data_IF_001302110612
#
_entry.id   IF_001302110612
#
_cell.length_a   1.000
_cell.length_b   1.000
_cell.length_c   1.000
_cell.angle_alpha   90.00
_cell.angle_beta   90.00
_cell.angle_gamma   90.00
#
_symmetry.space_group_name_H-M   'P 1'
#
loop_
_entity.id
_entity.type
_entity.pdbx_description
1 polymer ?
#
# COMPACT_ATOMS: atom_id res chain seq x y z
N UNK A 1 8.24 20.09 0.88
CA UNK A 1 7.56 18.98 0.83
C UNK A 1 6.78 18.71 2.32
N UNK A 2 6.29 17.50 2.25
CA UNK A 2 5.14 17.56 3.41
C UNK A 2 5.83 16.88 4.53
N UNK A 3 6.75 16.51 3.82
CA UNK A 3 7.85 15.97 5.16
C UNK A 3 8.43 16.81 5.84
N UNK A 4 9.03 17.85 5.17
CA UNK A 4 9.41 19.22 5.68
C UNK A 4 8.61 20.22 6.35
N UNK A 5 7.27 20.35 6.08
CA UNK A 5 5.90 20.83 6.90
C UNK A 5 5.51 20.60 8.01
N UNK A 6 5.36 19.10 8.09
CA UNK A 6 5.60 17.96 9.57
C UNK A 6 6.75 18.09 10.53
N UNK A 7 7.63 18.35 10.12
CA UNK A 7 9.38 18.75 10.97
C UNK A 7 8.96 19.85 11.31
N UNK A 8 8.15 21.47 10.87
CA UNK A 8 8.65 22.41 10.95
C UNK A 8 7.21 22.47 11.69
N UNK A 9 6.66 22.11 12.08
CA UNK A 9 5.53 22.07 12.91
C UNK A 9 5.32 20.67 14.06
N UNK A 10 6.26 20.00 13.90
CA UNK A 10 6.06 18.93 14.84
C UNK A 10 5.15 18.29 15.02
N UNK A 11 5.07 17.45 13.69
CA UNK A 11 3.79 16.78 13.68
C UNK A 11 4.24 15.30 12.70
N UNK A 12 3.94 14.25 13.80
CA UNK A 12 4.03 13.02 13.15
C UNK A 12 3.72 12.72 11.71
N UNK A 13 4.86 12.15 10.78
CA UNK A 13 4.35 11.54 9.42
C UNK A 13 4.27 10.12 9.45
N UNK A 14 3.26 9.62 8.86
CA UNK A 14 3.06 8.39 8.63
C UNK A 14 3.00 8.27 6.81
N UNK A 15 3.83 7.30 6.56
CA UNK A 15 4.05 6.82 5.18
C UNK A 15 3.21 5.87 4.79
N UNK A 16 2.17 5.57 3.99
CA UNK A 16 0.86 4.29 3.54
C UNK A 16 1.75 4.08 2.51
N UNK A 17 2.82 3.42 2.28
CA UNK A 17 2.82 2.68 1.31
C UNK A 17 2.65 1.23 1.04
N UNK A 18 1.17 0.77 1.30
CA UNK A 18 0.69 -0.41 1.30
C UNK A 18 0.39 -0.94 -0.29
N UNK A 19 0.29 -0.16 -1.30
CA UNK A 19 0.48 -0.30 -2.78
C UNK A 19 1.88 0.50 -3.84
N UNK A 20 2.83 0.82 -2.26
CA UNK A 20 3.76 1.83 -2.83
C UNK A 20 5.26 0.83 -2.95
N UNK A 21 5.22 -0.27 -2.50
CA UNK A 21 6.73 -0.98 -2.75
C UNK A 21 7.53 -1.00 -3.88
N UNK A 22 8.87 -0.76 -3.27
CA UNK A 22 9.56 -0.21 -4.31
C UNK A 22 9.34 1.16 -5.38
N UNK A 23 8.27 1.95 -5.13
CA UNK A 23 8.18 3.21 -5.55
C UNK A 23 9.60 4.20 -4.91
N UNK A 24 9.84 5.37 -6.20
CA UNK A 24 10.74 5.85 -5.64
C UNK A 24 10.33 7.79 -6.05
N UNK A 25 10.55 8.47 -5.46
CA UNK A 25 10.35 9.79 -5.46
C UNK A 25 11.89 10.14 -5.63
N UNK A 26 12.56 11.47 -6.97
CA UNK A 26 13.79 11.72 -6.77
C UNK A 26 14.57 10.63 -6.37
N UNK A 27 14.52 9.44 -7.07
CA UNK A 27 15.64 8.13 -6.75
C UNK A 27 15.54 7.80 -5.45
N UNK A 28 14.68 8.03 -4.41
CA UNK A 28 14.49 7.59 -3.22
C UNK A 28 13.29 6.78 -2.96
N UNK A 29 13.52 5.52 -2.44
CA UNK A 29 12.58 4.60 -1.62
C UNK A 29 11.68 5.30 -0.78
N UNK A 30 10.30 5.22 -1.50
CA UNK A 30 9.13 6.00 -0.43
C UNK A 30 9.10 5.17 1.00
N UNK A 31 8.52 5.49 1.84
CA UNK A 31 8.55 4.86 3.52
C UNK A 31 9.80 5.60 4.25
N UNK A 32 10.73 6.66 3.33
CA UNK A 32 12.02 6.65 4.15
C UNK A 32 11.94 8.46 4.96
N UNK A 33 10.77 8.77 4.17
CA UNK A 33 10.77 10.36 4.74
C UNK A 33 10.46 10.35 6.35
N UNK A 34 9.26 9.61 6.38
CA UNK A 34 8.16 9.62 7.55
C UNK A 34 8.75 9.43 8.87
N UNK A 35 8.08 9.55 10.01
CA UNK A 35 8.49 8.72 11.43
C UNK A 35 8.26 7.43 11.47
N UNK A 36 7.37 7.21 10.49
CA UNK A 36 6.67 5.77 10.29
C UNK A 36 6.38 5.53 8.57
N UNK A 37 6.53 4.02 8.58
CA UNK A 37 6.01 4.01 7.02
C UNK A 37 5.15 2.42 7.21
N UNK A 38 4.24 2.13 6.99
CA UNK A 38 3.43 1.01 6.52
C UNK A 38 3.21 0.22 5.45
N UNK A 39 3.74 -1.24 5.35
CA UNK A 39 3.68 -1.57 3.99
C UNK A 39 2.23 -3.02 4.04
N UNK A 40 1.90 -3.51 3.32
CA UNK A 40 0.90 -4.70 3.43
C UNK A 40 1.71 -5.84 2.61
N UNK A 41 1.11 -7.00 3.03
CA UNK A 41 1.52 -8.53 2.49
C UNK A 41 0.30 -9.21 1.94
N UNK A 42 -0.80 -8.03 1.79
CA UNK A 42 -1.88 -8.58 1.66
C UNK A 42 -1.87 -9.48 -0.13
N UNK A 43 -2.70 -10.36 -0.27
CA UNK A 43 -2.61 -11.61 -1.59
C UNK A 43 -2.48 -10.47 -3.30
N UNK A 44 -2.87 -9.21 -3.13
CA UNK A 44 -2.99 -8.43 -4.31
C UNK A 44 -1.40 -7.87 -4.28
N UNK A 45 -0.71 -7.83 -3.74
CA UNK A 45 0.76 -6.73 -3.79
C UNK A 45 1.36 -7.80 -4.43
N UNK A 46 2.86 -6.93 -4.72
CA UNK A 46 4.37 -7.29 -5.42
C UNK A 46 4.74 -8.42 -4.47
N UNK A 47 5.02 -7.85 -2.82
CA UNK A 47 5.18 -8.82 -2.04
C UNK A 47 3.91 -9.59 -1.19
N UNK A 48 3.51 -10.42 -1.13
CA UNK A 48 2.67 -11.28 -0.30
C UNK A 48 2.88 -12.00 0.28
N UNK A 49 1.97 -12.57 1.38
CA UNK A 49 1.94 -13.47 2.28
C UNK A 49 0.45 -13.78 3.36
N UNK A 50 -0.48 -14.08 1.85
CA UNK A 50 -1.93 -14.23 2.23
C UNK A 50 -2.28 -12.89 3.01
N UNK A 51 -1.75 -12.79 4.32
CA UNK A 51 -1.66 -11.97 5.17
C UNK A 51 -0.81 -11.47 6.07
N UNK A 52 -0.44 -10.44 6.76
CA UNK A 52 0.44 -9.72 7.33
C UNK A 52 1.13 -8.25 6.50
N UNK A 53 1.79 -7.57 7.14
CA UNK A 53 2.98 -6.51 7.14
C UNK A 53 3.76 -6.08 8.06
N UNK A 54 4.59 -5.25 7.80
CA UNK A 54 5.13 -4.44 8.00
C UNK A 54 5.42 -3.14 8.41
N UNK A 55 5.76 -2.12 9.76
CA UNK A 55 5.84 -1.27 10.10
C UNK A 55 7.49 -0.73 9.99
N UNK A 56 7.33 0.35 9.42
CA UNK A 56 9.46 1.00 9.49
C UNK A 56 8.95 2.09 10.79
N UNK A 57 9.94 1.93 11.56
CA UNK A 57 10.02 3.11 12.54
C UNK A 57 11.35 3.86 12.36
N UNK A 58 11.56 5.09 12.74
CA UNK A 58 12.37 5.53 12.20
C UNK A 58 13.06 5.86 13.50
N UNK A 59 12.46 6.16 15.05
CA UNK A 59 13.23 6.49 16.12
C UNK A 59 13.25 5.43 16.48
N UNK A 60 14.14 4.53 17.32
CA UNK A 60 14.16 3.65 18.23
C UNK A 60 13.38 3.83 19.66
N UNK A 61 13.17 4.89 19.74
CA UNK A 61 12.41 5.04 21.26
C UNK A 61 10.85 4.08 20.86
N UNK A 62 10.66 4.48 19.51
CA UNK A 62 8.74 4.37 19.01
C UNK A 62 9.14 3.07 18.13
N UNK A 63 10.30 2.68 18.30
CA UNK A 63 10.61 0.88 17.30
C UNK A 63 10.56 0.53 18.76
N UNK A 64 11.28 -0.04 20.19
CA UNK A 64 10.68 -0.59 21.01
C UNK A 64 8.91 -0.55 21.60
N UNK A 65 8.75 0.73 21.16
CA UNK A 65 7.45 0.72 22.01
C UNK A 65 6.41 -0.17 21.35
N UNK A 66 6.50 -0.27 19.16
CA UNK A 66 5.96 -0.68 18.95
C UNK A 66 6.09 -2.44 18.90
N UNK A 67 7.45 -3.03 19.44
CA UNK A 67 7.51 -4.34 19.39
C UNK A 67 6.83 -4.51 20.54
N UNK A 68 6.69 -3.79 21.87
CA UNK A 68 5.73 -4.08 22.76
C UNK A 68 4.19 -3.92 22.24
N UNK A 69 3.79 -3.31 21.60
CA UNK A 69 2.15 -2.93 21.15
C UNK A 69 2.14 -4.41 20.25
N UNK A 70 2.86 -4.52 19.70
CA UNK A 70 2.91 -6.12 17.94
C UNK A 70 2.31 -7.04 19.26
N UNK A 71 2.93 -7.17 20.24
CA UNK A 71 2.32 -8.56 20.90
C UNK A 71 2.23 -8.41 22.58
N UNK A 72 0.57 -7.80 22.52
CA UNK A 72 -0.40 -7.31 23.99
C UNK A 72 0.53 -6.33 24.91
N UNK A 73 1.12 -5.34 24.40
CA UNK A 73 2.27 -4.38 25.30
C UNK A 73 3.54 -5.25 26.08
N UNK A 74 3.88 -6.17 25.70
CA UNK A 74 5.10 -7.55 26.37
C UNK A 74 6.03 -6.97 25.53
N UNK A 75 6.95 -6.75 26.80
CA UNK A 75 8.88 -6.79 26.32
C UNK A 75 9.09 -8.11 26.60
N UNK A 76 9.04 -8.85 25.30
CA UNK A 76 9.82 -10.04 25.09
C UNK A 76 10.59 -10.85 25.79
N UNK A 77 12.17 -9.49 26.24
CA UNK A 77 13.06 -9.86 26.75
C UNK A 77 13.02 -9.68 28.44
N UNK A 78 12.06 -8.91 28.58
CA UNK A 78 11.63 -8.71 30.20
C UNK A 78 10.35 -9.53 31.19
N UNK A 79 9.69 -9.90 30.44
CA UNK A 79 8.66 -10.52 30.53
C UNK A 79 8.90 -11.93 31.30
N UNK A 80 10.08 -12.49 31.07
CA UNK A 80 10.20 -13.78 31.74
C UNK A 80 12.00 -13.99 32.55
N UNK A 81 11.59 -14.73 33.44
CA UNK A 81 13.06 -14.85 34.17
C UNK A 81 13.65 -15.95 32.68
N UNK A 82 15.32 -16.11 33.67
CA UNK A 82 15.87 -17.07 33.03
C UNK A 82 15.58 -18.58 32.84
N UNK A 83 14.61 -19.09 33.78
CA UNK A 83 14.02 -20.22 34.12
C UNK A 83 12.97 -20.43 33.33
N UNK A 84 12.67 -19.75 31.94
CA UNK A 84 11.32 -19.74 31.31
C UNK A 84 9.97 -19.11 32.54
N UNK A 85 10.07 -19.10 33.80
CA UNK A 85 8.68 -18.42 34.08
C UNK A 85 8.43 -16.63 33.99
N UNK A 86 6.85 -16.66 34.20
CA UNK A 86 7.05 -15.23 33.84
C UNK A 86 7.42 -14.61 34.92
N UNK A 87 8.40 -13.48 34.63
CA UNK A 87 8.56 -12.00 36.15
C UNK A 87 7.70 -11.86 36.14
N UNK A 88 7.68 -11.98 38.19
CA UNK A 88 6.34 -11.25 38.80
C UNK A 88 6.55 -10.34 39.25
N UNK A 89 8.05 -9.44 38.85
CA UNK A 89 8.12 -7.98 39.08
C UNK A 89 8.25 -7.30 37.72
N UNK A 90 7.78 -8.11 36.30
CA UNK A 90 7.44 -7.16 35.48
C UNK A 90 5.96 -6.68 34.82
N UNK A 91 6.27 -5.18 34.62
CA UNK A 91 4.81 -4.74 34.29
C UNK A 91 4.47 -5.01 33.09
N UNK A 92 2.82 -4.79 32.54
CA UNK A 92 2.48 -4.40 31.32
C UNK A 92 2.04 -2.93 31.51
N UNK A 93 2.70 -1.88 30.92
CA UNK A 93 2.43 -0.45 31.29
C UNK A 93 1.12 -0.01 29.75
N UNK A 94 1.04 -1.02 28.59
CA UNK A 94 0.28 -0.26 27.74
C UNK A 94 -0.83 -1.72 27.20
N UNK A 95 -2.11 -1.39 27.11
CA UNK A 95 -3.07 -2.31 26.99
C UNK A 95 -2.54 -2.27 24.90
N UNK A 96 -2.44 -3.47 24.31
CA UNK A 96 -2.44 -3.82 22.77
C UNK A 96 -2.92 -5.34 22.49
N UNK A 97 -3.23 -5.25 21.52
CA UNK A 97 -3.57 -6.74 21.03
C UNK A 97 -2.22 -7.96 20.20
N UNK A 98 -2.70 -8.85 19.89
CA UNK A 98 -2.07 -9.61 19.02
C UNK A 98 -1.75 -8.84 17.87
N UNK A 99 -0.79 -8.15 17.30
CA UNK A 99 -0.30 -8.36 15.81
C UNK A 99 0.80 -8.60 15.26
N UNK A 100 1.16 -10.14 15.68
CA UNK A 100 2.18 -10.75 15.40
C UNK A 100 1.89 -11.51 13.60
N UNK A 101 2.96 -11.12 13.23
CA UNK A 101 2.58 -12.25 11.60
C UNK A 101 3.02 -13.74 11.94
N UNK A 102 2.19 -14.71 11.85
CA UNK A 102 3.37 -15.68 11.66
C UNK A 102 4.39 -16.47 11.20
N UNK A 103 5.16 -17.26 11.23
CA UNK A 103 6.35 -17.59 10.93
C UNK A 103 6.08 -18.19 9.31
N UNK A 104 5.18 -18.61 8.90
CA UNK A 104 4.72 -19.23 7.82
C UNK A 104 4.54 -18.02 6.82
N UNK A 105 3.52 -17.19 7.38
CA UNK A 105 3.39 -15.75 6.53
C UNK A 105 4.70 -14.75 6.01
N UNK A 106 5.32 -14.97 7.21
CA UNK A 106 6.81 -14.25 6.99
C UNK A 106 8.19 -15.08 6.37
N UNK A 107 7.67 -16.15 6.29
CA UNK A 107 8.81 -16.87 5.53
C UNK A 107 8.55 -16.76 3.66
N UNK A 108 6.95 -17.02 3.30
CA UNK A 108 6.33 -16.51 2.30
C UNK A 108 6.75 -15.28 1.39
N UNK A 109 6.87 -13.82 2.81
CA UNK A 109 6.71 -12.99 2.37
C UNK A 109 8.64 -12.37 2.00
N UNK A 110 9.21 -13.45 2.85
CA UNK A 110 10.96 -12.98 2.81
C UNK A 110 11.66 -14.20 1.54
N UNK A 111 10.88 -14.86 1.14
CA UNK A 111 10.67 -15.76 -0.15
C UNK A 111 10.67 -14.97 -1.73
N UNK A 112 9.30 -14.38 -1.61
CA UNK A 112 8.88 -13.17 -2.55
C UNK A 112 9.91 -12.01 -2.61
N UNK A 113 10.49 -11.84 -1.71
CA UNK A 113 10.96 -10.27 -1.97
C UNK A 113 12.13 -10.59 -2.70
N UNK A 114 13.11 -11.94 -3.20
CA UNK A 114 14.26 -12.19 -3.75
C UNK A 114 13.81 -11.80 -5.58
N UNK A 115 12.19 -12.17 -5.73
CA UNK A 115 11.79 -11.79 -6.81
C UNK A 115 11.54 -10.81 -7.20
N UNK A 116 10.94 -9.27 -5.88
CA UNK A 116 10.30 -7.98 -6.39
C UNK A 116 11.04 -7.49 -7.17
N UNK A 117 12.19 -7.08 -7.44
CA UNK A 117 12.89 -6.25 -8.35
C UNK A 117 12.67 -6.79 -10.37
N UNK A 118 12.85 -8.21 -10.13
CA UNK A 118 12.08 -8.67 -11.92
C UNK A 118 10.60 -8.69 -12.02
N UNK A 119 10.02 -9.05 -10.82
CA UNK A 119 8.16 -8.33 -11.27
C UNK A 119 8.48 -7.03 -11.57
N UNK A 120 8.78 -5.78 -10.54
CA UNK A 120 8.63 -4.22 -10.46
C UNK A 120 8.90 -4.52 -12.45
N UNK A 121 10.52 -5.23 -12.82
CA UNK A 121 10.78 -4.54 -13.96
C UNK A 121 9.85 -4.96 -15.35
N UNK A 122 8.86 -6.05 -15.11
CA UNK A 122 8.21 -6.44 -15.87
C UNK A 122 6.91 -5.87 -15.84
N UNK A 123 6.63 -5.73 -14.74
CA UNK A 123 5.03 -3.98 -14.60
C UNK A 123 5.45 -3.30 -15.25
N UNK A 124 6.52 -2.25 -14.98
CA UNK A 124 6.86 -1.25 -15.68
C UNK A 124 6.66 -1.07 -16.91
N UNK A 125 7.64 -2.46 -17.71
CA UNK A 125 8.00 -3.08 -19.06
C UNK A 125 5.90 -2.64 -19.44
N UNK A 126 5.34 -3.81 -18.99
CA UNK A 126 3.75 -3.44 -19.10
C UNK A 126 3.05 -2.37 -19.35
N UNK A 127 2.94 -1.59 -18.52
CA UNK A 127 2.46 0.01 -18.26
C UNK A 127 3.26 1.07 -19.24
N UNK A 128 4.74 0.58 -19.85
CA UNK A 128 5.00 1.18 -20.64
C UNK A 128 4.39 1.08 -22.30
N UNK A 129 4.28 -0.50 -21.92
CA UNK A 129 3.88 -1.10 -23.60
C UNK A 129 2.18 -0.45 -23.71
N UNK A 130 1.20 -0.58 -22.46
CA UNK A 130 0.19 0.20 -22.67
C UNK A 130 0.16 1.76 -23.07
N UNK A 131 1.23 2.06 -22.65
CA UNK A 131 1.46 3.88 -22.61
C UNK A 131 1.24 4.18 -23.91
N UNK A 132 1.90 3.71 -24.69
CA UNK A 132 2.66 3.60 -26.11
C UNK A 132 1.44 2.75 -27.40
N UNK A 133 1.06 2.00 -26.61
CA UNK A 133 -0.37 1.06 -27.34
C UNK A 133 -1.96 1.85 -27.58
N UNK A 134 -2.22 2.32 -26.37
CA UNK A 134 -3.57 2.87 -26.30
C UNK A 134 -3.63 4.24 -27.01
N UNK A 135 -4.10 4.00 -27.78
CA UNK A 135 -4.41 5.33 -29.09
C UNK A 135 -5.90 5.68 -29.53
N UNK A 136 -6.17 5.04 -28.86
CA UNK A 136 -7.72 5.99 -28.40
C UNK A 136 -8.42 7.08 -27.34
N UNK A 137 -8.40 8.52 -28.23
CA UNK A 137 -8.66 9.51 -27.73
C UNK A 137 -9.59 9.96 -27.08
N UNK A 138 -10.42 8.60 -26.74
CA UNK A 138 -11.87 8.47 -25.46
C UNK A 138 -10.89 8.33 -24.03
N UNK A 139 -9.64 7.53 -24.28
CA UNK A 139 -8.95 6.81 -22.61
C UNK A 139 -7.51 7.83 -22.87
N UNK A 140 -7.89 8.55 -21.52
CA UNK A 140 -6.41 9.11 -21.03
C UNK A 140 -5.58 8.39 -20.09
N UNK A 141 -4.86 7.93 -20.44
CA UNK A 141 -3.67 7.83 -19.46
C UNK A 141 -2.99 8.48 -18.55
N UNK A 142 -2.79 8.12 -16.91
CA UNK A 142 -2.52 8.98 -16.42
C UNK A 142 -1.05 8.85 -16.24
N UNK A 143 -0.32 9.91 -16.80
CA UNK A 143 1.07 10.56 -16.28
C UNK A 143 1.54 10.94 -15.19
N UNK A 144 2.40 10.32 -14.77
CA UNK A 144 3.31 10.65 -13.67
C UNK A 144 4.43 11.44 -13.95
N UNK A 145 4.99 12.58 -12.99
CA UNK A 145 6.11 13.66 -13.61
C UNK A 145 7.52 12.54 -13.60
N UNK A 146 8.65 13.19 -14.67
CA UNK A 146 9.75 12.29 -14.44
C UNK A 146 10.38 12.03 -13.34
N UNK A 147 10.41 12.38 -12.24
CA UNK A 147 11.13 12.23 -10.51
C UNK A 147 10.62 11.22 -10.12
N UNK A 148 9.02 10.57 -10.36
CA UNK A 148 8.43 9.97 -9.81
C UNK A 148 8.01 7.92 -10.39
N UNK A 149 9.24 7.23 -10.06
CA UNK A 149 9.05 5.27 -10.20
C UNK A 149 7.82 4.71 -9.58
N UNK A 150 6.90 4.77 -10.24
CA UNK A 150 5.75 4.20 -9.59
C UNK A 150 5.98 2.58 -9.82
N UNK A 151 5.56 1.40 -9.07
CA UNK A 151 5.39 0.37 -8.87
C UNK A 151 4.27 -0.30 -9.67
N UNK A 152 3.57 0.68 -10.54
CA UNK A 152 2.47 0.27 -10.75
C UNK A 152 1.29 -1.09 -10.48
N UNK A 153 0.85 -1.07 -9.42
CA UNK A 153 0.13 -2.04 -9.08
C UNK A 153 -1.06 -2.31 -9.69
N UNK A 154 -1.76 -1.25 -10.00
CA UNK A 154 -2.49 -1.32 -11.20
C UNK A 154 -2.20 -0.26 -12.24
N UNK A 155 -2.84 -0.34 -13.68
CA UNK A 155 -2.68 0.54 -14.63
C UNK A 155 -3.98 1.53 -14.84
N UNK A 156 -4.00 2.72 -14.56
CA UNK A 156 -5.47 3.23 -14.80
C UNK A 156 -5.03 4.56 -15.85
N UNK A 157 -6.56 4.08 -16.61
CA UNK A 157 -7.34 5.20 -17.65
C UNK A 157 -8.43 5.64 -17.45
N UNK A 158 -8.68 7.41 -17.65
CA UNK A 158 -9.94 7.91 -17.63
C UNK A 158 -10.55 7.00 -18.74
N UNK A 159 -12.00 7.94 -18.43
CA UNK A 159 -12.70 7.54 -19.51
C UNK A 159 -13.92 8.24 -19.44
N UNK A 160 -14.69 9.33 -19.84
CA UNK A 160 -16.81 9.60 -19.83
C UNK A 160 -17.40 8.17 -20.17
N UNK A 161 -16.82 7.03 -20.44
CA UNK A 161 -17.63 5.78 -20.96
C UNK A 161 -17.21 4.85 -20.50
N UNK A 162 -17.13 5.13 -18.90
CA UNK A 162 -16.31 4.02 -18.10
C UNK A 162 -16.78 2.68 -18.16
N UNK A 163 -18.54 2.87 -17.91
CA UNK A 163 -19.60 1.91 -17.70
C UNK A 163 -19.40 0.98 -19.02
N UNK A 164 -19.43 1.61 -20.00
CA UNK A 164 -19.35 0.82 -21.14
C UNK A 164 -17.83 -0.20 -21.86
N UNK A 165 -16.79 0.87 -21.21
CA UNK A 165 -15.62 0.10 -21.17
C UNK A 165 -15.27 -1.22 -20.37
N UNK A 166 -15.89 -1.24 -19.08
CA UNK A 166 -15.83 -2.34 -18.38
C UNK A 166 -16.82 -3.13 -18.49
N UNK A 167 -17.83 -3.07 -19.02
CA UNK A 167 -18.95 -3.90 -19.77
C UNK A 167 -18.15 -4.85 -20.78
N UNK A 168 -17.22 -4.25 -21.30
CA UNK A 168 -16.30 -4.98 -22.92
C UNK A 168 -15.35 -5.78 -22.61
N UNK A 169 -14.46 -4.98 -21.38
CA UNK A 169 -13.94 -5.75 -20.97
C UNK A 169 -13.57 -6.87 -20.07
N UNK A 170 -14.91 -6.79 -19.76
CA UNK A 170 -15.45 -8.39 -19.09
C UNK A 170 -15.81 -9.25 -20.07
N UNK A 171 -16.54 -8.95 -20.70
CA UNK A 171 -16.98 -9.84 -21.60
C UNK A 171 -15.70 -10.28 -22.38
N UNK A 172 -14.42 -10.03 -23.34
CA UNK A 172 -13.26 -10.28 -23.21
C UNK A 172 -12.85 -11.14 -22.33
N UNK A 173 -13.18 -11.27 -20.99
CA UNK A 173 -12.38 -11.66 -19.86
C UNK A 173 -11.89 -11.10 -18.96
N UNK A 174 -11.47 -9.57 -19.26
CA UNK A 174 -10.41 -8.97 -18.66
C UNK A 174 -10.96 -8.27 -17.17
N UNK A 175 -9.86 -8.86 -16.29
CA UNK A 175 -10.30 -8.23 -15.18
C UNK A 175 -10.36 -6.68 -14.97
N UNK A 176 -11.04 -5.85 -15.17
CA UNK A 176 -10.68 -4.48 -14.90
C UNK A 176 -11.79 -3.71 -13.64
N UNK A 177 -11.75 -2.99 -13.03
CA UNK A 177 -12.62 -2.51 -12.12
C UNK A 177 -12.31 -0.90 -11.93
N UNK A 178 -13.47 -0.44 -11.61
CA UNK A 178 -13.44 0.88 -10.68
C UNK A 178 -12.88 1.04 -9.53
N UNK A 179 -11.80 1.36 -9.37
CA UNK A 179 -10.97 1.11 -7.75
C UNK A 179 -10.98 2.36 -7.20
N UNK A 180 -11.85 3.39 -6.13
CA UNK A 180 -12.28 2.38 -4.98
C UNK A 180 -13.37 3.24 -4.91
N UNK A 181 -14.47 2.67 -4.19
CA UNK A 181 -16.30 3.51 -3.76
C UNK A 181 -15.10 4.80 -2.80
N UNK A 182 -16.38 5.33 -3.34
CA UNK A 182 -15.69 6.77 -1.80
C UNK A 182 -16.30 6.21 -1.14
N UNK A 183 -15.17 6.68 0.59
CA UNK A 183 -15.53 6.48 1.77
C UNK A 183 -16.83 6.98 2.16
N UNK A 184 -16.85 8.27 2.06
CA UNK A 184 -17.90 8.97 2.58
C UNK A 184 -19.05 8.46 1.81
N UNK A 185 -19.23 7.54 1.14
CA UNK A 185 -20.80 7.11 0.88
C UNK A 185 -20.85 6.03 1.49
N UNK A 186 -20.07 4.85 2.38
CA UNK A 186 -20.82 4.06 3.47
C UNK A 186 -21.05 4.82 4.87
N UNK A 187 -21.79 4.14 4.84
CA UNK A 187 -23.22 4.91 6.24
C UNK A 187 -22.08 5.04 7.71
N UNK A 188 -20.78 4.21 7.93
CA UNK A 188 -20.53 4.44 8.70
C UNK A 188 -19.27 5.44 8.90
N UNK A 189 -19.08 6.16 7.46
CA UNK A 189 -18.46 7.65 7.53
C UNK A 189 -19.30 8.57 7.77
N UNK A 190 -20.74 8.81 7.34
CA UNK A 190 -21.43 9.79 7.34
C UNK A 190 -21.54 10.18 8.53
N UNK A 191 -20.95 12.15 8.18
CA UNK A 191 -20.70 12.96 9.31
C UNK A 191 -22.39 13.87 8.71
N UNK A 192 -22.88 14.80 9.77
CA UNK A 192 -24.13 15.45 9.36
C UNK A 192 -23.75 16.30 8.71
N UNK A 193 -22.01 17.02 8.46
CA UNK A 193 -21.63 17.32 7.22
C UNK A 193 -20.66 17.24 6.38
N UNK A 194 -21.67 17.12 5.15
CA UNK A 194 -21.48 16.53 3.93
C UNK A 194 -20.31 17.36 3.15
N UNK A 195 -19.29 16.93 3.16
CA UNK A 195 -17.86 17.78 2.61
C UNK A 195 -18.01 17.02 1.22
N UNK A 196 -18.65 18.48 -0.02
CA UNK A 196 -18.17 17.73 -1.18
C UNK A 196 -17.19 17.54 -2.14
N UNK A 197 -16.91 16.70 -2.57
CA UNK A 197 -15.69 15.99 -2.88
C UNK A 197 -15.71 16.01 -4.52
N UNK A 198 -15.88 17.01 -5.23
CA UNK A 198 -16.48 16.83 -6.62
C UNK A 198 -15.03 16.55 -7.75
N UNK A 199 -13.80 16.69 -7.33
CA UNK A 199 -12.90 15.98 -8.38
C UNK A 199 -12.76 14.13 -7.71
N UNK A 200 -13.16 13.86 -6.85
CA UNK A 200 -13.04 12.25 -5.97
C UNK A 200 -14.79 11.82 -6.52
N UNK A 201 -15.57 12.44 -6.74
CA UNK A 201 -16.67 12.30 -7.32
C UNK A 201 -16.70 12.03 -9.20
N UNK A 202 -15.53 12.92 -9.95
CA UNK A 202 -15.22 12.66 -11.18
C UNK A 202 -14.64 11.52 -11.73
N UNK A 203 -13.60 11.75 -10.40
CA UNK A 203 -12.87 10.89 -10.82
C UNK A 203 -12.99 9.46 -10.85
N UNK A 204 -14.18 9.01 -9.52
CA UNK A 204 -14.68 7.75 -9.72
C UNK A 204 -15.36 7.05 -10.36
N UNK A 205 -16.34 8.20 -11.11
CA UNK A 205 -16.90 8.39 -12.43
C UNK A 205 -16.30 7.86 -13.74
N UNK A 206 -15.02 8.45 -13.89
CA UNK A 206 -14.17 8.20 -15.45
C UNK A 206 -13.14 6.98 -14.93
N UNK A 207 -12.62 6.83 -13.76
CA UNK A 207 -11.77 5.92 -13.51
C UNK A 207 -11.49 4.31 -13.77
N UNK A 208 -10.94 3.28 -14.62
CA UNK A 208 -10.80 2.26 -15.00
C UNK A 208 -9.44 2.00 -14.24
N UNK A 209 -9.42 0.75 -13.40
CA UNK A 209 -8.29 0.01 -13.10
C UNK A 209 -7.94 -1.08 -14.07
N UNK A 210 -6.89 -1.58 -15.01
CA UNK A 210 -6.62 -2.59 -15.66
C UNK A 210 -5.34 -3.09 -14.80
N UNK A 211 -5.36 -4.27 -15.16
CA UNK A 211 -4.19 -5.09 -14.90
C UNK A 211 -3.13 -5.08 -15.59
N UNK A 212 -1.94 -4.94 -14.80
CA UNK A 212 -0.84 -4.54 -14.92
C UNK A 212 0.32 -5.60 -14.94
N UNK A 213 0.29 -6.52 -14.19
CA UNK A 213 1.37 -7.53 -13.27
C UNK A 213 1.86 -8.06 -14.57
N UNK A 214 3.34 -8.62 -13.35
CA UNK A 214 3.88 -9.36 -14.32
C UNK A 214 3.94 -10.66 -14.07
N UNK A 215 2.81 -11.20 -14.47
CA UNK A 215 2.13 -12.37 -15.30
C UNK A 215 1.41 -12.60 -16.81
N UNK A 216 1.53 -11.20 -17.02
CA UNK A 216 0.81 -10.36 -18.04
C UNK A 216 2.37 -11.10 -19.37
N UNK A 217 2.02 -11.50 -20.41
CA UNK A 217 2.56 -11.86 -21.80
C UNK A 217 2.08 -10.69 -22.81
N UNK A 218 3.55 -10.88 -23.97
CA UNK A 218 2.82 -9.94 -24.95
C UNK A 218 2.13 -10.63 -26.02
N UNK A 219 1.51 -12.06 -25.53
CA UNK A 219 0.62 -12.50 -25.89
C UNK A 219 -0.58 -12.34 -26.44
#
# INVERSE_FOLDING_TARGET
SIAELCRSKNIYLIEDCNNAHFSQVNSHYVGREGDFAIYSFYPNRIVNSIEGGALRVKKEKHYNEALKMRRYGIDMYKFRCKDGEINPEYDITVTSNNFSMNNVAAAIANHQLNDCRSRIKLIKSNCKYFMSNIKNNSLKTIDFNNNIENCNWVFFVRTKQQRKLLAYLKEKKIMASKLHYLNNRYSCFRSDNTVKTPNADLLQNEIVALPCGWWLSER
#
